data_IF_461395736283
#
_entry.id   IF_461395736283
#
_cell.length_a   1.000
_cell.length_b   1.000
_cell.length_c   1.000
_cell.angle_alpha   90.00
_cell.angle_beta   90.00
_cell.angle_gamma   90.00
#
_symmetry.space_group_name_H-M   'P 1'
#
loop_
_entity.id
_entity.type
_entity.pdbx_description
1 polymer ?
#
# COMPACT_ATOMS: atom_id res chain seq x y z
N UNK A 1 1.51 10.73 -88.35
CA UNK A 1 1.23 11.72 -87.35
C UNK A 1 0.25 10.98 -86.21
N UNK A 2 0.65 11.73 -85.10
CA UNK A 2 0.29 11.15 -83.82
C UNK A 2 -0.84 10.92 -83.69
N UNK A 3 -1.32 10.51 -82.58
CA UNK A 3 -2.45 10.16 -81.47
C UNK A 3 -2.06 9.02 -80.41
N UNK A 4 -1.82 10.22 -79.63
CA UNK A 4 -1.20 9.70 -77.95
C UNK A 4 -2.56 9.34 -77.49
N UNK A 5 -2.22 8.28 -76.80
CA UNK A 5 -3.65 8.02 -75.55
C UNK A 5 -2.46 8.13 -74.44
N UNK A 6 -3.89 8.38 -73.68
CA UNK A 6 -3.41 8.37 -71.95
C UNK A 6 -3.84 7.22 -71.32
N UNK A 7 -2.63 7.14 -70.49
CA UNK A 7 -3.05 5.62 -69.77
C UNK A 7 -2.77 6.75 -68.36
N UNK A 8 -4.05 6.42 -67.48
CA UNK A 8 -4.06 6.82 -66.26
C UNK A 8 -4.12 5.51 -65.22
N UNK A 9 -2.64 5.60 -64.47
CA UNK A 9 -2.37 4.42 -63.08
C UNK A 9 -3.00 5.43 -61.96
N UNK A 10 -4.23 4.41 -61.63
CA UNK A 10 -4.60 4.44 -60.75
C UNK A 10 -3.40 3.74 -59.16
N UNK A 11 -2.63 4.20 -58.60
CA UNK A 11 -2.33 4.20 -57.36
C UNK A 11 -2.82 3.95 -55.72
N UNK A 12 -3.22 2.52 -55.69
CA UNK A 12 -3.76 2.37 -54.34
C UNK A 12 -3.18 3.01 -53.10
N UNK A 13 -3.15 3.31 -52.20
CA UNK A 13 -1.84 3.33 -51.07
C UNK A 13 -2.81 2.27 -50.06
N UNK A 14 -1.73 1.13 -49.85
CA UNK A 14 -1.90 0.50 -48.54
C UNK A 14 -1.73 0.67 -47.34
N UNK A 15 -3.23 1.33 -46.80
CA UNK A 15 -2.79 1.74 -45.53
C UNK A 15 -2.75 0.31 -44.64
N UNK A 16 -1.62 0.13 -44.27
CA UNK A 16 -0.96 -0.60 -43.08
C UNK A 16 -1.75 -0.60 -41.67
N UNK A 17 -2.90 -0.90 -41.37
CA UNK A 17 -3.59 -1.13 -39.96
C UNK A 17 -2.35 -1.65 -39.06
N UNK A 18 -1.38 -0.64 -38.18
CA UNK A 18 -0.69 -0.92 -37.31
C UNK A 18 -2.11 -0.85 -36.27
N UNK A 19 -2.41 -1.87 -35.94
CA UNK A 19 -3.19 -2.34 -34.41
C UNK A 19 -2.13 -2.21 -33.58
N UNK A 20 -2.49 -0.91 -32.78
CA UNK A 20 -1.98 -0.67 -31.62
C UNK A 20 -2.49 -1.72 -30.79
N UNK A 21 -1.95 -2.85 -30.15
CA UNK A 21 -2.08 -3.47 -29.16
C UNK A 21 -2.30 -3.12 -28.40
N UNK A 22 -3.95 -2.74 -27.62
CA UNK A 22 -4.22 -3.00 -26.37
C UNK A 22 -3.72 -3.20 -25.67
N UNK A 23 -2.51 -3.24 -24.92
CA UNK A 23 -2.52 -4.66 -24.06
C UNK A 23 -3.53 -4.33 -23.11
N UNK A 24 -4.18 -6.13 -23.76
CA UNK A 24 -5.22 -6.51 -22.93
C UNK A 24 -4.61 -6.12 -21.00
N UNK A 25 -5.24 -5.35 -20.09
CA UNK A 25 -5.14 -5.65 -18.79
C UNK A 25 -5.29 -6.90 -18.38
N UNK A 26 -4.11 -6.75 -16.94
CA UNK A 26 -4.24 -8.42 -16.19
C UNK A 26 -5.55 -8.61 -16.31
N UNK A 27 -5.68 -10.13 -16.77
CA UNK A 27 -7.69 -10.93 -16.39
C UNK A 27 -7.94 -11.55 -15.56
N UNK A 28 -6.46 -11.59 -14.48
CA UNK A 28 -6.74 -12.60 -13.46
C UNK A 28 -7.15 -11.79 -11.85
N UNK A 29 -7.54 -12.25 -10.87
CA UNK A 29 -8.16 -11.81 -9.71
C UNK A 29 -6.87 -10.96 -9.20
N UNK A 30 -7.52 -9.83 -8.20
CA UNK A 30 -6.24 -9.52 -7.41
C UNK A 30 -7.01 -9.16 -6.02
N UNK A 31 -6.31 -9.36 -4.87
CA UNK A 31 -6.47 -8.75 -3.40
C UNK A 31 -6.30 -7.45 -3.36
N UNK A 32 -6.94 -7.08 -2.89
CA UNK A 32 -6.45 -5.60 -2.15
C UNK A 32 -5.51 -5.65 -1.08
N UNK A 33 -4.42 -5.46 -0.92
CA UNK A 33 -3.45 -5.65 0.37
C UNK A 33 -3.77 -4.35 1.63
N UNK A 34 -4.08 -3.54 0.44
CA UNK A 34 -4.33 -2.13 1.53
C UNK A 34 -5.47 -0.65 1.31
N UNK A 35 -6.14 -0.79 2.41
CA UNK A 35 -7.56 -0.21 2.12
C UNK A 35 -7.75 0.10 3.43
N UNK A 36 -7.71 1.60 3.06
CA UNK A 36 -7.83 2.55 4.50
C UNK A 36 -9.62 2.62 4.15
N UNK A 37 -10.39 2.57 5.37
CA UNK A 37 -11.92 2.27 5.45
C UNK A 37 -12.26 3.93 5.89
N UNK A 38 -11.24 4.71 6.19
CA UNK A 38 -11.36 5.70 7.10
C UNK A 38 -10.83 6.66 6.62
N UNK A 39 -10.96 8.34 6.49
CA UNK A 39 -9.91 8.99 6.01
C UNK A 39 -9.09 10.11 7.53
N UNK A 40 -8.75 11.41 7.60
CA UNK A 40 -8.11 11.70 8.55
C UNK A 40 -8.56 12.27 9.14
N UNK A 41 -10.14 12.37 9.01
CA UNK A 41 -11.15 12.89 9.93
C UNK A 41 -12.08 11.81 10.58
N UNK A 42 -11.59 10.40 10.44
CA UNK A 42 -12.13 9.29 10.80
C UNK A 42 -13.38 8.87 9.73
N UNK A 43 -13.64 9.48 8.95
CA UNK A 43 -15.10 9.13 8.01
C UNK A 43 -14.94 8.77 6.59
N UNK A 44 -16.08 7.71 6.50
CA UNK A 44 -15.58 6.98 5.02
C UNK A 44 -16.82 6.67 4.10
N UNK A 45 -16.87 6.21 3.34
CA UNK A 45 -18.11 5.48 2.95
C UNK A 45 -18.81 4.29 3.38
N UNK A 46 -18.35 3.45 3.85
CA UNK A 46 -18.03 2.06 4.96
C UNK A 46 -18.14 0.82 4.36
N UNK A 47 -17.82 -0.18 5.45
CA UNK A 47 -17.22 -1.41 4.36
C UNK A 47 -18.14 -2.21 3.75
N UNK A 48 -19.77 -1.81 4.03
CA UNK A 48 -20.64 -2.05 2.70
C UNK A 48 -20.64 -1.79 1.32
N UNK A 49 -20.05 -0.19 1.28
CA UNK A 49 -19.97 0.39 0.10
C UNK A 49 -18.38 -0.02 -0.56
N UNK A 50 -17.37 -0.55 0.49
CA UNK A 50 -16.66 -1.36 -0.20
C UNK A 50 -16.87 -2.83 -0.59
N UNK A 51 -17.17 -3.85 0.28
CA UNK A 51 -17.98 -4.94 -0.80
C UNK A 51 -18.44 -4.85 -1.99
N UNK A 52 -19.90 -3.54 -1.57
CA UNK A 52 -20.35 -3.24 -2.92
C UNK A 52 -19.26 -3.12 -4.53
N UNK A 53 -17.95 -2.24 -4.08
CA UNK A 53 -17.24 -2.02 -5.04
C UNK A 53 -16.27 -3.12 -5.25
N UNK A 54 -15.75 -3.90 -4.17
CA UNK A 54 -14.92 -5.48 -4.39
C UNK A 54 -15.92 -5.78 -5.60
N UNK A 55 -17.06 -6.50 -5.53
CA UNK A 55 -18.40 -6.97 -6.14
C UNK A 55 -17.94 -6.66 -7.62
N UNK A 56 -18.28 -5.58 -7.37
CA UNK A 56 -17.93 -4.69 -9.05
C UNK A 56 -16.79 -4.72 -10.12
N UNK A 57 -15.16 -5.03 -8.94
CA UNK A 57 -13.94 -5.15 -9.61
C UNK A 57 -13.27 -6.51 -9.53
N UNK A 58 -14.18 -7.22 -9.61
CA UNK A 58 -13.88 -8.85 -9.14
C UNK A 58 -13.00 -8.89 -7.71
N UNK A 59 -12.78 -8.17 -6.85
CA UNK A 59 -11.95 -8.48 -5.74
C UNK A 59 -12.60 -9.21 -4.55
N UNK A 60 -11.57 -10.14 -4.63
CA UNK A 60 -11.91 -11.34 -3.41
C UNK A 60 -11.43 -11.16 -2.14
N UNK A 61 -10.51 -10.71 -1.66
CA UNK A 61 -10.29 -10.23 -0.33
C UNK A 61 -9.48 -8.46 -0.27
N UNK A 62 -9.94 -8.00 0.49
CA UNK A 62 -9.73 -6.93 0.63
C UNK A 62 -8.92 -6.65 2.31
N UNK A 63 -7.43 -5.83 2.31
CA UNK A 63 -7.19 -5.93 3.68
C UNK A 63 -7.19 -4.91 4.45
N UNK A 64 -8.32 -4.34 5.49
CA UNK A 64 -8.69 -3.15 5.77
C UNK A 64 -8.06 -2.90 7.03
N UNK A 65 -8.04 -1.15 6.85
CA UNK A 65 -7.40 -0.84 8.81
C UNK A 65 -8.24 0.69 8.56
N UNK A 66 -7.60 1.68 9.59
CA UNK A 66 -8.22 2.94 9.89
C UNK A 66 -7.17 3.61 9.40
N UNK A 67 -7.04 4.98 9.84
CA UNK A 67 -5.74 5.84 9.95
C UNK A 67 -5.73 6.19 11.42
N UNK A 68 -4.15 5.93 11.42
CA UNK A 68 -3.64 5.80 13.61
C UNK A 68 -3.99 7.51 13.66
N UNK A 69 -4.03 8.58 13.03
CA UNK A 69 -3.80 9.47 13.36
C UNK A 69 -5.43 10.26 12.47
N UNK A 70 -5.39 11.66 13.07
CA UNK A 70 -6.73 12.05 13.17
C UNK A 70 -6.08 13.95 12.93
N UNK A 71 -6.80 14.39 11.74
CA UNK A 71 -6.42 15.97 11.62
C UNK A 71 -7.79 16.49 12.58
N UNK A 72 -6.60 17.44 13.63
CA UNK A 72 -7.35 18.66 14.47
C UNK A 72 -7.51 19.98 13.86
N UNK A 73 -8.90 19.94 14.08
CA UNK A 73 -9.48 21.36 13.66
C UNK A 73 -9.77 22.36 14.86
N UNK A 74 -8.40 22.80 15.05
CA UNK A 74 -8.39 23.85 16.53
C UNK A 74 -9.13 25.29 16.04
N UNK A 75 -8.92 25.88 17.13
CA UNK A 75 -9.35 27.50 16.88
C UNK A 75 -8.91 28.45 16.01
N UNK A 76 -7.51 28.70 15.86
CA UNK A 76 -6.71 29.08 14.75
C UNK A 76 -7.21 29.04 13.51
N UNK A 77 -7.63 27.91 13.12
CA UNK A 77 -8.11 27.62 12.02
C UNK A 77 -9.75 28.33 11.72
N UNK A 78 -9.78 28.99 10.94
CA UNK A 78 -10.67 29.82 10.49
C UNK A 78 -12.14 29.05 9.81
N UNK A 79 -11.54 28.16 9.34
CA UNK A 79 -12.85 26.88 8.82
C UNK A 79 -12.18 25.34 8.92
N UNK A 80 -13.08 24.64 9.34
CA UNK A 80 -12.97 23.36 9.32
C UNK A 80 -11.88 22.60 7.90
N UNK A 81 -10.50 21.95 8.17
CA UNK A 81 -9.82 21.44 7.01
C UNK A 81 -10.90 20.30 5.91
N UNK A 82 -10.37 20.29 5.30
CA UNK A 82 -11.10 19.20 3.89
C UNK A 82 -9.94 18.32 3.73
N UNK A 83 -8.73 18.45 4.20
CA UNK A 83 -7.54 17.91 4.16
C UNK A 83 -6.83 17.59 4.91
N UNK A 84 -6.31 16.64 5.00
CA UNK A 84 -4.92 16.77 6.14
C UNK A 84 -3.61 17.50 6.09
N UNK A 85 -3.14 18.05 4.63
CA UNK A 85 -2.53 18.85 4.80
C UNK A 85 -2.92 20.33 4.27
N UNK A 86 -3.96 20.50 4.81
CA UNK A 86 -4.96 21.83 4.01
C UNK A 86 -4.72 23.25 4.91
N UNK A 87 -3.90 22.40 6.13
CA UNK A 87 -3.43 23.94 6.87
C UNK A 87 -2.30 23.25 7.86
N UNK A 88 -2.50 24.38 9.14
CA UNK A 88 -0.70 23.83 9.66
C UNK A 88 -1.16 22.99 10.85
N UNK A 89 -2.54 22.84 11.42
CA UNK A 89 -2.83 22.47 12.34
C UNK A 89 -2.55 20.98 12.18
N UNK A 90 -2.56 20.16 14.06
CA UNK A 90 -1.50 18.85 14.08
C UNK A 90 -2.42 18.01 13.66
N UNK A 91 -1.66 17.07 13.77
CA UNK A 91 -2.58 15.42 13.48
C UNK A 91 -2.43 15.10 15.11
N UNK A 92 -3.31 13.89 15.77
CA UNK A 92 -3.06 13.60 16.81
C UNK A 92 -3.42 11.80 16.72
N UNK A 93 -2.98 10.92 17.44
CA UNK A 93 -3.15 9.54 17.28
C UNK A 93 -4.13 9.45 17.83
N UNK A 94 -5.72 8.62 17.24
CA UNK A 94 -6.63 8.03 17.82
C UNK A 94 -6.90 6.64 17.63
N UNK A 95 -6.37 6.24 18.84
CA UNK A 95 -7.02 4.88 18.85
C UNK A 95 -8.55 4.38 18.59
N UNK A 96 -9.49 5.15 18.49
CA UNK A 96 -10.64 4.43 18.17
C UNK A 96 -10.85 4.34 16.57
N UNK A 97 -10.26 4.41 15.98
CA UNK A 97 -10.64 4.40 14.80
C UNK A 97 -10.39 2.96 14.85
N UNK A 98 -9.39 2.13 15.18
CA UNK A 98 -9.97 -0.04 15.70
C UNK A 98 -11.04 0.16 15.48
N UNK A 99 -11.72 0.31 16.72
CA UNK A 99 -13.51 -0.01 16.99
C UNK A 99 -14.16 0.62 16.06
N UNK A 100 -14.23 1.96 15.39
CA UNK A 100 -14.62 2.08 13.92
C UNK A 100 -14.55 1.03 12.76
N UNK A 101 -13.51 0.57 12.89
CA UNK A 101 -12.97 -0.57 11.91
C UNK A 101 -14.10 -1.93 12.30
N UNK A 102 -14.04 -2.15 13.13
CA UNK A 102 -14.48 -3.48 13.69
C UNK A 102 -16.14 -3.62 13.62
N UNK A 103 -16.48 -2.32 13.99
CA UNK A 103 -17.85 -2.28 14.11
C UNK A 103 -19.03 -2.33 12.47
N UNK A 104 -17.57 -1.88 11.95
CA UNK A 104 -18.09 -1.58 10.64
C UNK A 104 -17.96 -3.03 10.36
N UNK A 105 -17.11 -3.63 9.85
CA UNK A 105 -16.81 -5.27 9.82
C UNK A 105 -18.09 -5.95 10.12
N UNK A 106 -18.03 -6.20 11.56
CA UNK A 106 -19.09 -7.15 12.27
C UNK A 106 -20.51 -6.57 12.33
N UNK A 107 -20.50 -5.57 11.42
CA UNK A 107 -22.26 -5.32 10.96
C UNK A 107 -22.78 -5.87 9.61
N UNK A 108 -21.43 -6.63 8.82
CA UNK A 108 -21.85 -7.25 7.59
C UNK A 108 -22.36 -8.59 7.77
N UNK A 109 -23.05 -8.99 6.85
CA UNK A 109 -23.25 -10.62 6.83
C UNK A 109 -21.84 -10.90 6.86
N UNK A 110 -21.78 -12.36 7.63
CA UNK A 110 -20.73 -13.34 8.10
C UNK A 110 -19.85 -13.97 6.52
N UNK A 111 -20.84 -14.09 5.58
CA UNK A 111 -19.83 -13.97 4.15
C UNK A 111 -19.20 -13.05 3.94
N UNK A 112 -19.40 -11.77 4.21
CA UNK A 112 -19.20 -10.34 3.90
C UNK A 112 -17.80 -9.98 4.48
N UNK A 113 -18.31 -10.46 6.07
CA UNK A 113 -16.59 -10.43 7.01
C UNK A 113 -15.86 -11.16 6.46
N UNK A 114 -15.90 -12.37 5.89
CA UNK A 114 -14.60 -13.55 5.57
C UNK A 114 -13.77 -12.73 4.32
N UNK A 115 -14.07 -11.78 3.39
CA UNK A 115 -13.88 -11.50 2.39
C UNK A 115 -12.85 -10.19 3.36
N UNK A 116 -13.01 -10.05 4.52
CA UNK A 116 -11.97 -8.62 4.81
C UNK A 116 -11.45 -8.74 5.76
N UNK A 117 -9.79 -8.65 5.93
CA UNK A 117 -8.65 -9.10 6.51
C UNK A 117 -8.55 -7.70 7.58
N UNK A 118 -8.97 -7.29 8.59
CA UNK A 118 -8.98 -5.91 9.36
C UNK A 118 -7.46 -6.40 10.50
N UNK A 119 -6.58 -4.75 9.82
CA UNK A 119 -5.20 -5.03 10.74
C UNK A 119 -5.87 -3.83 12.08
N UNK A 120 -4.81 -3.71 13.16
CA UNK A 120 -4.87 -2.65 13.82
C UNK A 120 -3.62 -2.08 13.71
N UNK A 121 -4.53 -0.33 13.31
CA UNK A 121 -3.24 0.88 12.95
C UNK A 121 -3.30 1.55 14.09
N UNK A 122 -4.72 1.95 15.45
CA UNK A 122 -4.91 2.63 15.67
C UNK A 122 -4.23 3.06 17.17
N UNK A 123 -2.73 3.34 16.71
CA UNK A 123 -1.64 2.94 17.97
C UNK A 123 -0.67 4.75 18.25
N UNK A 124 -0.47 5.21 19.21
CA UNK A 124 1.11 5.94 19.71
C UNK A 124 2.29 5.08 19.09
N UNK A 125 2.22 5.31 18.06
CA UNK A 125 3.63 4.37 17.87
C UNK A 125 4.94 5.01 18.60
N UNK A 126 5.01 6.25 19.20
CA UNK A 126 6.14 6.34 20.31
C UNK A 126 6.10 6.41 21.75
N UNK A 127 4.56 5.69 21.99
CA UNK A 127 3.95 5.22 23.29
C UNK A 127 5.00 3.70 23.46
N UNK A 128 5.23 3.50 24.67
CA UNK A 128 6.35 2.57 25.18
C UNK A 128 5.13 1.48 25.67
N UNK A 129 3.99 1.69 25.99
CA UNK A 129 2.56 1.30 26.22
C UNK A 129 1.69 0.86 25.03
N UNK A 130 2.14 1.32 23.71
CA UNK A 130 1.43 0.85 22.64
C UNK A 130 1.26 -0.65 22.53
N UNK A 131 1.95 -1.44 22.68
CA UNK A 131 1.98 -3.06 22.71
C UNK A 131 1.29 -3.53 23.75
N UNK A 132 0.78 -3.05 25.23
CA UNK A 132 0.40 -3.71 25.53
C UNK A 132 -1.07 -2.90 25.48
N UNK A 133 -1.51 -1.64 24.78
CA UNK A 133 -2.64 -1.46 24.37
C UNK A 133 -3.10 -2.28 22.77
N UNK A 134 -2.43 -3.05 22.13
CA UNK A 134 -2.78 -3.77 21.12
C UNK A 134 -3.32 -4.94 21.98
N UNK A 135 -2.72 -5.71 22.59
CA UNK A 135 -2.75 -6.83 23.28
C UNK A 135 -4.23 -6.91 23.80
N UNK A 136 -4.73 -5.77 24.21
CA UNK A 136 -5.73 -5.54 24.92
C UNK A 136 -6.87 -5.95 23.96
N UNK A 137 -6.34 -5.35 22.41
CA UNK A 137 -7.38 -5.50 21.27
C UNK A 137 -7.71 -6.91 21.03
N UNK A 138 -6.12 -7.30 20.78
CA UNK A 138 -6.14 -8.70 20.50
C UNK A 138 -7.39 -9.55 21.80
N UNK A 139 -7.14 -9.19 22.87
CA UNK A 139 -7.56 -10.00 23.97
C UNK A 139 -9.46 -9.98 24.07
N UNK A 140 -9.58 -8.22 23.54
CA UNK A 140 -11.54 -8.22 23.32
C UNK A 140 -11.65 -8.69 22.30
N UNK A 141 -11.25 -8.93 21.46
CA UNK A 141 -12.02 -9.88 19.81
C UNK A 141 -10.92 -10.76 19.27
N UNK A 142 -10.81 -12.05 20.20
CA UNK A 142 -10.33 -12.66 19.61
C UNK A 142 -10.00 -13.28 18.67
N UNK A 143 -8.85 -13.53 17.71
CA UNK A 143 -9.20 -14.04 15.87
C UNK A 143 -9.80 -12.86 15.47
N UNK A 144 -9.94 -11.61 15.93
CA UNK A 144 -10.61 -11.00 14.64
C UNK A 144 -9.41 -10.26 14.01
N UNK A 145 -8.65 -9.43 14.29
CA UNK A 145 -7.53 -9.32 13.88
C UNK A 145 -6.64 -9.80 13.29
N UNK A 146 -6.09 -9.37 12.16
CA UNK A 146 -5.09 -10.41 11.25
C UNK A 146 -3.96 -10.01 10.85
N UNK A 147 -3.54 -8.60 11.37
CA UNK A 147 -2.38 -7.68 11.24
C UNK A 147 -2.60 -6.74 12.09
N UNK A 148 -1.31 -6.19 11.97
CA UNK A 148 -1.12 -4.61 12.61
C UNK A 148 -0.65 -3.72 11.31
N UNK A 149 -1.14 -2.48 11.45
CA UNK A 149 -1.02 -1.33 10.71
C UNK A 149 -2.12 -0.74 9.95
N UNK A 150 -2.10 0.42 8.96
CA UNK A 150 -0.83 0.89 8.31
C UNK A 150 -0.13 1.61 9.69
N UNK A 151 1.37 0.93 10.21
CA UNK A 151 2.11 2.08 11.03
C UNK A 151 3.03 3.25 10.64
N UNK A 152 2.35 4.15 11.07
CA UNK A 152 2.63 5.70 10.03
C UNK A 152 3.69 5.87 10.84
N UNK A 153 5.21 6.43 9.88
CA UNK A 153 6.47 6.77 10.94
C UNK A 153 7.01 7.92 9.79
N UNK A 154 8.14 8.38 9.38
CA UNK A 154 8.46 8.88 8.34
C UNK A 154 7.48 9.33 7.25
N UNK A 155 6.48 9.96 7.22
CA UNK A 155 5.57 10.21 6.20
C UNK A 155 6.06 12.31 5.88
N UNK A 156 6.60 12.51 4.81
CA UNK A 156 6.66 14.10 4.26
C UNK A 156 6.82 14.90 5.39
N UNK A 157 4.77 15.70 4.98
CA UNK A 157 4.67 16.66 6.32
C UNK A 157 3.78 16.11 7.45
N UNK A 158 3.54 14.79 7.23
CA UNK A 158 2.45 14.12 8.26
C UNK A 158 3.20 14.48 9.69
N UNK A 159 4.98 13.97 9.33
CA UNK A 159 5.78 13.70 10.52
C UNK A 159 6.00 15.37 11.13
N UNK A 160 5.86 16.29 10.21
CA UNK A 160 5.80 17.48 10.84
C UNK A 160 4.60 17.73 11.27
N UNK A 161 3.67 17.93 10.94
CA UNK A 161 2.04 17.90 11.88
C UNK A 161 1.80 17.31 12.93
N UNK A 162 2.60 15.80 13.12
CA UNK A 162 2.08 14.88 14.16
C UNK A 162 2.17 15.93 15.71
N UNK A 163 1.53 16.04 16.23
CA UNK A 163 1.71 16.66 17.83
C UNK A 163 2.77 16.26 18.58
N UNK A 164 2.89 15.32 19.13
CA UNK A 164 3.92 14.44 19.76
C UNK A 164 5.42 14.13 19.18
N UNK A 165 5.90 13.10 20.19
CA UNK A 165 7.08 12.52 19.32
C UNK A 165 7.06 12.50 18.11
N UNK A 166 8.19 12.40 17.31
CA UNK A 166 7.92 11.90 15.92
C UNK A 166 8.45 10.57 15.49
N UNK A 167 7.65 9.93 14.83
CA UNK A 167 7.66 8.70 14.81
C UNK A 167 8.57 8.12 14.22
N UNK A 168 9.61 7.30 14.20
CA UNK A 168 10.38 6.27 13.83
C UNK A 168 10.95 4.81 13.25
N UNK A 169 10.85 4.25 12.56
CA UNK A 169 10.80 3.07 12.38
C UNK A 169 11.49 1.54 13.35
N UNK A 170 12.59 2.27 13.77
CA UNK A 170 13.56 1.90 15.06
C UNK A 170 12.77 2.24 16.68
N UNK A 171 11.93 2.92 16.83
CA UNK A 171 11.23 3.70 17.87
C UNK A 171 11.37 2.33 18.80
N UNK A 172 11.91 2.35 20.53
CA UNK A 172 11.60 1.15 20.99
C UNK A 172 10.32 0.98 21.16
N UNK A 173 9.15 1.74 21.34
CA UNK A 173 7.65 1.46 21.54
C UNK A 173 7.34 0.56 20.33
N UNK A 174 7.61 0.66 19.41
CA UNK A 174 7.65 -0.30 17.93
C UNK A 174 8.22 -1.63 17.93
N UNK A 175 10.04 -1.19 19.05
CA UNK A 175 10.39 -2.80 18.98
C UNK A 175 9.15 -3.74 19.86
N UNK A 176 8.70 -3.63 20.69
CA UNK A 176 8.04 -3.77 21.42
C UNK A 176 6.73 -4.31 20.97
N UNK A 177 6.00 -3.09 19.65
CA UNK A 177 4.63 -3.71 18.86
C UNK A 177 5.00 -4.70 17.82
N UNK A 178 6.60 -4.75 17.48
CA UNK A 178 6.84 -5.91 16.56
C UNK A 178 7.06 -7.47 17.32
N UNK A 179 7.91 -7.26 18.50
CA UNK A 179 7.81 -8.68 19.59
C UNK A 179 6.45 -8.72 19.30
N UNK A 180 5.12 -8.06 20.17
CA UNK A 180 4.18 -8.21 20.23
C UNK A 180 3.51 -9.19 18.81
N UNK A 181 3.49 -8.44 17.25
CA UNK A 181 3.66 -9.29 16.42
C UNK A 181 3.89 -10.37 15.86
N UNK A 182 4.76 -10.74 16.33
CA UNK A 182 5.67 -12.05 16.69
C UNK A 182 5.30 -13.40 17.32
N UNK A 183 4.47 -12.51 18.80
CA UNK A 183 3.99 -13.71 19.06
C UNK A 183 2.83 -14.26 19.09
N UNK A 184 2.10 -12.97 18.59
CA UNK A 184 0.40 -13.12 17.85
C UNK A 184 0.20 -13.90 16.80
N UNK A 185 1.49 -14.09 15.25
CA UNK A 185 1.75 -14.58 14.25
C UNK A 185 0.92 -13.66 13.50
N UNK A 186 1.48 -12.17 13.97
CA UNK A 186 0.07 -10.96 12.94
C UNK A 186 1.87 -10.82 11.99
N UNK A 187 1.55 -10.04 10.70
CA UNK A 187 1.92 -9.52 9.87
C UNK A 187 1.88 -7.67 10.38
N UNK A 188 2.91 -7.25 9.98
CA UNK A 188 3.03 -5.39 10.09
C UNK A 188 2.88 -4.63 8.57
N UNK A 189 1.69 -4.04 8.52
CA UNK A 189 2.48 -2.90 7.57
C UNK A 189 2.85 -1.67 7.97
N UNK A 190 4.16 -1.36 7.64
CA UNK A 190 5.20 0.09 8.08
C UNK A 190 5.31 1.08 6.91
N UNK A 191 4.44 1.86 7.46
CA UNK A 191 4.59 3.18 6.25
C UNK A 191 5.84 4.09 6.62
N UNK A 192 6.97 3.82 5.79
CA UNK A 192 8.50 4.45 6.37
C UNK A 192 9.13 5.14 5.21
N UNK A 193 8.89 6.31 5.39
CA UNK A 193 9.51 6.87 3.64
C UNK A 193 11.20 6.67 4.15
N UNK A 194 11.38 6.21 2.29
CA UNK A 194 13.16 5.96 2.26
C UNK A 194 13.77 7.26 2.94
N UNK A 195 13.22 8.44 2.33
CA UNK A 195 13.97 9.80 2.19
C UNK A 195 13.08 11.25 2.82
N UNK A 196 13.93 12.10 2.29
CA UNK A 196 13.08 13.07 2.99
C UNK A 196 13.10 14.18 1.32
N UNK A 197 12.36 15.18 1.25
CA UNK A 197 12.06 16.11 -0.02
C UNK A 197 13.67 16.29 -0.83
N UNK A 198 14.43 16.56 -0.14
CA UNK A 198 16.07 17.37 -0.78
C UNK A 198 16.97 15.91 -1.19
N UNK A 199 17.18 14.70 0.02
CA UNK A 199 17.83 14.09 -0.07
C UNK A 199 17.63 12.90 -1.55
N UNK A 200 18.83 12.91 -1.98
CA UNK A 200 18.79 11.87 -3.43
C UNK A 200 19.65 10.46 -2.86
N UNK A 201 19.68 10.54 -1.40
CA UNK A 201 20.20 8.96 -0.94
C UNK A 201 18.79 8.53 -0.03
N UNK A 202 19.13 7.09 0.15
CA UNK A 202 17.98 6.59 1.27
C UNK A 202 18.19 7.12 3.02
N UNK A 203 18.35 8.22 3.38
CA UNK A 203 18.12 8.69 4.48
C UNK A 203 18.13 8.29 5.81
N UNK A 204 17.10 7.48 5.75
CA UNK A 204 15.83 7.32 6.90
C UNK A 204 16.30 5.16 6.65
N UNK A 205 16.97 4.94 5.77
CA UNK A 205 17.01 3.71 5.56
C UNK A 205 17.84 2.57 7.03
N UNK A 206 18.73 2.99 7.59
CA UNK A 206 18.95 2.94 8.76
C UNK A 206 18.29 2.43 9.86
N UNK A 207 17.11 3.28 10.12
CA UNK A 207 15.79 3.18 11.05
C UNK A 207 14.85 1.84 10.36
N UNK A 208 14.97 1.69 9.29
CA UNK A 208 14.17 0.50 8.45
C UNK A 208 14.58 -0.79 8.52
N UNK A 209 16.41 -0.88 8.67
CA UNK A 209 17.14 -1.62 8.92
C UNK A 209 17.27 -2.66 10.18
N UNK A 210 16.85 -1.51 10.87
CA UNK A 210 17.20 -1.82 12.49
C UNK A 210 15.90 -2.42 13.06
N UNK A 211 14.98 -2.23 12.43
CA UNK A 211 13.82 -2.46 12.74
C UNK A 211 13.73 -4.00 12.15
N UNK A 212 13.61 -3.98 10.81
CA UNK A 212 13.56 -5.62 10.27
C UNK A 212 14.61 -6.43 11.16
N UNK A 213 15.84 -6.20 11.36
CA UNK A 213 17.04 -7.10 12.61
C UNK A 213 16.75 -7.04 13.77
N UNK A 214 15.37 -6.26 13.87
CA UNK A 214 15.39 -6.33 15.83
C UNK A 214 14.40 -7.50 15.90
N UNK A 215 13.70 -8.06 14.77
CA UNK A 215 12.32 -8.44 14.94
C UNK A 215 12.20 -9.75 13.46
N UNK A 216 13.57 -10.40 13.58
CA UNK A 216 13.29 -10.78 12.41
C UNK A 216 12.40 -12.69 12.20
N UNK A 217 11.55 -12.32 13.34
CA UNK A 217 10.39 -13.52 13.02
C UNK A 217 9.21 -12.75 12.61
N UNK A 218 9.01 -11.51 12.92
CA UNK A 218 8.16 -10.51 12.56
C UNK A 218 7.88 -10.20 11.10
N UNK A 219 7.00 -10.24 10.23
CA UNK A 219 6.52 -10.56 9.18
C UNK A 219 6.07 -8.71 8.73
N UNK A 220 7.30 -8.38 7.39
CA UNK A 220 7.53 -6.96 7.56
C UNK A 220 6.51 -6.40 6.18
N UNK A 221 5.51 -5.95 6.12
CA UNK A 221 4.97 -5.16 4.17
C UNK A 221 5.38 -4.07 5.01
N UNK A 222 6.45 -3.51 3.96
CA UNK A 222 6.80 -2.17 3.60
C UNK A 222 6.26 -1.24 2.62
N UNK A 223 5.27 -0.23 3.10
CA UNK A 223 4.26 -0.01 2.45
C UNK A 223 5.15 1.15 1.34
N UNK A 224 4.68 0.82 -0.09
CA UNK A 224 4.98 1.47 -1.51
C UNK A 224 6.91 1.93 -1.66
N UNK A 225 7.33 0.62 -0.89
CA UNK A 225 8.82 1.12 -0.74
C UNK A 225 9.67 2.02 -0.45
N UNK A 226 8.59 2.58 0.11
CA UNK A 226 8.87 4.37 1.00
C UNK A 226 9.04 5.23 0.49
N UNK A 227 8.00 5.21 -1.15
CA UNK A 227 7.80 6.20 -1.70
C UNK A 227 6.65 7.27 -1.00
N UNK A 228 6.48 8.46 -1.74
CA UNK A 228 5.41 9.20 -1.40
C UNK A 228 5.19 10.04 -2.79
N UNK A 229 4.12 10.98 -2.99
CA UNK A 229 3.90 11.76 -3.80
C UNK A 229 4.47 12.63 -3.75
N UNK A 230 4.82 12.99 -2.84
CA UNK A 230 5.84 14.56 -2.40
C UNK A 230 7.32 13.55 -2.96
N UNK A 231 8.25 12.81 -3.04
CA UNK A 231 9.02 12.03 -3.33
C UNK A 231 9.29 12.18 -5.08
N UNK A 232 8.28 11.39 -4.98
CA UNK A 232 8.41 11.05 -6.81
C UNK A 232 8.11 11.95 -7.31
N UNK A 233 7.65 13.33 -6.87
CA UNK A 233 7.38 14.97 -7.57
C UNK A 233 8.63 15.79 -7.92
N UNK A 234 9.44 15.45 -6.30
CA UNK A 234 10.59 16.05 -6.57
C UNK A 234 12.19 15.55 -7.06
N UNK A 235 12.00 14.28 -6.39
CA UNK A 235 13.49 13.14 -6.67
C UNK A 235 13.36 11.46 -7.81
N UNK A 236 14.60 11.55 -8.55
CA UNK A 236 14.36 10.15 -9.34
C UNK A 236 14.45 9.14 -8.94
N UNK A 237 14.89 9.05 -7.32
CA UNK A 237 14.50 8.10 -6.64
C UNK A 237 15.72 6.51 -7.47
N UNK A 238 16.83 7.04 -8.19
CA UNK A 238 17.42 6.04 -8.94
C UNK A 238 18.20 4.95 -7.76
N UNK A 239 18.60 5.56 -6.49
CA UNK A 239 18.72 4.84 -5.81
C UNK A 239 18.29 3.76 -5.13
N UNK A 240 16.61 3.55 -5.45
CA UNK A 240 15.74 2.79 -4.94
C UNK A 240 15.66 1.45 -5.18
N UNK A 241 15.84 1.09 -6.46
CA UNK A 241 15.97 -0.46 -6.65
C UNK A 241 17.23 -1.12 -6.14
N UNK A 242 18.41 -0.46 -6.12
CA UNK A 242 19.49 -1.67 -5.10
C UNK A 242 19.08 -1.54 -3.81
N UNK A 243 18.51 -0.04 -3.36
CA UNK A 243 18.62 -0.39 -1.83
C UNK A 243 17.02 -1.44 -1.32
N UNK A 244 15.82 -1.38 -2.34
CA UNK A 244 15.05 -3.02 -2.32
C UNK A 244 15.81 -3.87 -2.80
N UNK A 245 16.40 -4.62 -4.03
CA UNK A 245 17.33 -5.47 -3.82
C UNK A 245 18.44 -5.95 -2.57
N UNK A 246 18.86 -5.26 -2.49
CA UNK A 246 19.97 -5.41 -1.20
C UNK A 246 18.72 -5.41 0.16
N UNK A 247 17.84 -5.12 0.42
CA UNK A 247 17.40 -5.29 1.48
C UNK A 247 16.73 -6.75 1.40
N UNK A 248 15.82 -7.39 0.31
CA UNK A 248 15.50 -8.75 0.13
C UNK A 248 16.11 -9.42 0.72
N UNK A 249 17.71 -8.99 0.02
CA UNK A 249 18.57 -10.19 -0.22
C UNK A 249 19.03 -10.47 1.90
N UNK A 250 19.14 -8.93 2.51
CA UNK A 250 19.71 -9.14 3.96
C UNK A 250 18.46 -9.33 4.89
N UNK A 251 17.05 -9.62 4.16
CA UNK A 251 16.03 -9.56 5.49
C UNK A 251 14.50 -10.69 4.80
N UNK A 252 14.86 -12.00 5.81
CA UNK A 252 13.99 -13.27 5.71
C UNK A 252 12.59 -12.19 5.32
N UNK A 253 12.74 -11.47 6.18
CA UNK A 253 11.18 -11.04 6.99
C UNK A 253 10.24 -9.70 6.04
N UNK A 254 11.20 -9.11 5.48
CA UNK A 254 10.78 -8.12 4.69
C UNK A 254 9.69 -8.46 3.28
N UNK A 255 8.60 -7.55 3.34
CA UNK A 255 8.02 -8.23 1.92
C UNK A 255 7.64 -6.73 1.50
N UNK A 256 7.05 -6.50 -0.06
CA UNK A 256 7.16 -5.17 -0.45
C UNK A 256 5.61 -4.90 -0.83
N UNK A 257 4.95 -3.80 0.11
CA UNK A 257 3.40 -3.82 -0.40
C UNK A 257 3.59 -2.52 -1.37
N UNK A 258 3.61 -2.97 -2.55
CA UNK A 258 3.17 -2.57 -4.28
C UNK A 258 1.93 -1.92 -4.50
N UNK A 259 1.91 -0.70 -3.64
CA UNK A 259 0.94 0.39 -3.39
C UNK A 259 1.07 1.95 -4.11
N UNK A 260 0.43 2.62 -4.43
CA UNK A 260 0.58 3.79 -4.54
C UNK A 260 1.42 4.64 -5.48
N UNK A 261 2.37 5.28 -5.24
CA UNK A 261 3.72 5.75 -6.08
C UNK A 261 4.73 5.15 -6.16
N UNK A 262 4.39 4.00 -5.75
CA UNK A 262 5.67 3.18 -6.17
C UNK A 262 5.18 2.71 -7.43
N UNK A 263 4.05 2.56 -7.84
CA UNK A 263 4.06 2.18 -9.70
C UNK A 263 4.57 3.09 -10.81
N UNK A 264 4.64 4.56 -10.04
CA UNK A 264 5.28 5.87 -10.65
C UNK A 264 7.07 5.31 -10.69
N UNK A 265 7.55 4.77 -9.52
CA UNK A 265 8.52 4.24 -10.12
C UNK A 265 8.97 3.43 -10.95
N UNK A 266 8.37 2.24 -10.58
CA UNK A 266 8.33 0.99 -11.59
C UNK A 266 7.83 1.06 -12.89
N UNK A 267 7.08 2.24 -13.31
CA UNK A 267 6.30 2.40 -14.59
C UNK A 267 7.08 3.29 -14.86
N UNK A 268 8.26 3.00 -15.59
CA UNK A 268 8.58 4.19 -16.60
C UNK A 268 7.33 4.49 -17.98
N UNK A 269 7.30 5.20 -18.29
CA UNK A 269 6.15 5.91 -19.20
C UNK A 269 5.52 4.77 -19.95
N UNK A 270 4.60 3.97 -18.65
CA UNK A 270 3.60 3.04 -18.95
C UNK A 270 3.96 1.91 -18.96
N UNK A 271 5.26 1.22 -18.93
CA UNK A 271 5.89 -0.08 -19.50
C UNK A 271 7.03 -0.47 -17.95
N UNK A 272 6.73 -1.50 -17.59
CA UNK A 272 7.65 -1.49 -16.40
C UNK A 272 8.90 -1.90 -16.51
N UNK A 273 9.42 -0.87 -15.51
CA UNK A 273 11.54 -1.76 -15.89
C UNK A 273 11.68 -2.55 -15.76
N UNK A 274 12.87 -3.58 -16.67
CA UNK A 274 12.92 -4.71 -16.85
C UNK A 274 13.78 -5.45 -15.18
N UNK A 275 14.84 -4.61 -14.70
CA UNK A 275 14.98 -5.05 -13.62
C UNK A 275 13.92 -5.24 -12.80
N UNK A 276 13.26 -4.21 -12.32
CA UNK A 276 11.93 -4.70 -11.63
C UNK A 276 11.17 -5.76 -11.71
N UNK A 277 10.85 -6.06 -13.04
CA UNK A 277 10.58 -7.42 -13.49
C UNK A 277 11.07 -8.60 -12.80
N UNK A 278 12.52 -8.36 -13.14
CA UNK A 278 13.46 -9.31 -12.90
C UNK A 278 13.78 -10.02 -11.40
N UNK A 279 13.37 -8.58 -10.96
CA UNK A 279 13.72 -8.46 -9.01
C UNK A 279 12.40 -9.28 -8.31
N UNK A 280 11.15 -8.91 -8.99
CA UNK A 280 9.48 -9.45 -8.34
C UNK A 280 10.20 -10.88 -9.23
N UNK A 281 10.33 -11.20 -10.12
CA UNK A 281 10.58 -13.08 -10.43
C UNK A 281 11.60 -13.89 -9.40
N UNK A 282 13.18 -13.00 -8.45
CA UNK A 282 13.66 -13.58 -8.16
C UNK A 282 12.82 -13.85 -6.59
N UNK A 283 12.52 -12.86 -6.06
CA UNK A 283 11.78 -12.85 -5.04
C UNK A 283 9.69 -12.97 -4.97
N UNK A 284 9.63 -13.79 -5.92
CA UNK A 284 7.97 -13.95 -6.33
C UNK A 284 7.18 -13.72 -5.16
N UNK A 285 7.36 -14.01 -3.72
CA UNK A 285 6.65 -14.39 -2.50
C UNK A 285 6.50 -13.22 -1.63
N UNK A 286 7.56 -11.96 -2.40
CA UNK A 286 7.72 -10.76 -1.25
C UNK A 286 7.21 -9.67 -1.79
N UNK A 287 6.15 -9.88 -3.12
CA UNK A 287 5.67 -9.04 -3.28
C UNK A 287 4.30 -9.08 -3.19
N UNK A 288 3.25 -7.93 -2.78
CA UNK A 288 1.85 -8.02 -2.77
C UNK A 288 1.23 -6.49 -3.29
N UNK A 289 0.28 -6.85 -4.48
CA UNK A 289 -0.76 -5.62 -4.77
C UNK A 289 -1.59 -4.96 -3.41
N UNK A 290 -1.44 -3.57 -3.81
CA UNK A 290 -2.66 -2.68 -2.52
C UNK A 290 -3.52 -1.69 -3.57
N UNK A 291 -3.94 -0.63 -3.03
CA UNK A 291 -4.92 0.23 -4.15
C UNK A 291 -4.72 1.34 -3.10
N UNK A 292 -4.18 1.68 -1.79
CA UNK A 292 -4.03 2.63 -0.95
C UNK A 292 -4.82 3.67 -1.16
N UNK A 293 -6.45 3.50 -0.95
CA UNK A 293 -7.79 4.45 -1.19
C UNK A 293 -8.14 4.14 0.43
N UNK A 294 -8.30 5.10 0.40
CA UNK A 294 -8.65 6.43 1.98
C UNK A 294 -9.94 7.09 2.13
N UNK A 295 -10.68 6.09 2.20
CA UNK A 295 -12.28 6.82 2.60
C UNK A 295 -13.25 6.62 1.73
N UNK A 296 -12.76 6.47 0.38
CA UNK A 296 -13.80 6.52 -0.64
C UNK A 296 -13.53 5.92 -1.70
N UNK A 297 -14.02 4.70 -2.50
CA UNK A 297 -13.52 3.71 -3.03
C UNK A 297 -13.75 3.95 -4.54
N UNK A 298 -14.23 5.11 -4.96
CA UNK A 298 -14.02 5.30 -6.49
C UNK A 298 -12.54 5.25 -7.40
N UNK A 299 -11.45 5.57 -6.42
CA UNK A 299 -10.44 5.30 -7.02
C UNK A 299 -9.34 4.11 -7.35
N UNK A 300 -10.41 2.90 -6.65
CA UNK A 300 -9.58 1.35 -6.39
C UNK A 300 -9.52 0.58 -7.22
N UNK A 301 -10.40 0.96 -8.32
CA UNK A 301 -9.84 -0.15 -10.10
C UNK A 301 -8.94 0.63 -10.77
N UNK A 302 -8.65 2.46 -11.00
CA UNK A 302 -7.42 2.61 -11.42
C UNK A 302 -6.06 2.64 -10.89
N UNK A 303 -6.36 2.41 -9.23
CA UNK A 303 -4.99 2.34 -8.07
C UNK A 303 -4.61 0.93 -8.88
N UNK A 304 -5.43 0.19 -8.19
CA UNK A 304 -5.18 -1.76 -8.65
C UNK A 304 -4.49 -1.62 -10.46
N UNK A 305 -5.55 -1.33 -11.13
CA UNK A 305 -5.23 -1.31 -12.72
C UNK A 305 -3.53 -0.48 -13.09
N UNK A 306 -3.40 -0.16 -12.10
CA UNK A 306 -1.94 0.95 -12.64
C UNK A 306 -1.15 -0.23 -12.37
N UNK A 307 -0.76 -1.40 -11.53
CA UNK A 307 -0.05 -2.06 -11.79
C UNK A 307 0.15 -3.40 -12.96
N UNK A 308 -0.91 -3.38 -13.84
CA UNK A 308 -1.29 -4.32 -15.17
C UNK A 308 -0.25 -4.39 -15.63
N UNK A 309 0.82 -3.62 -16.12
CA UNK A 309 1.80 -3.63 -17.14
C UNK A 309 3.22 -4.31 -16.64
N UNK A 310 3.42 -4.57 -15.03
CA UNK A 310 3.84 -5.08 -14.45
C UNK A 310 3.66 -6.51 -14.21
N UNK A 311 2.26 -6.80 -13.76
CA UNK A 311 1.50 -8.20 -14.43
C UNK A 311 1.84 -9.02 -15.49
N UNK A 312 1.61 -7.85 -16.55
CA UNK A 312 1.66 -8.41 -18.25
C UNK A 312 3.02 -8.87 -18.43
N UNK A 313 4.12 -8.52 -17.60
CA UNK A 313 5.78 -8.68 -17.69
C UNK A 313 5.86 -9.73 -17.24
N UNK A 314 5.31 -10.41 -15.92
CA UNK A 314 5.75 -11.50 -15.62
C UNK A 314 5.09 -12.82 -15.86
N UNK A 315 5.94 -13.97 -15.85
CA UNK A 315 4.60 -14.77 -15.83
C UNK A 315 3.76 -14.99 -14.53
N UNK A 316 2.91 -16.02 -15.54
CA UNK A 316 1.36 -16.00 -14.97
C UNK A 316 1.19 -16.53 -13.50
N UNK A 317 2.00 -17.49 -13.35
CA UNK A 317 1.94 -17.92 -12.06
C UNK A 317 2.82 -16.84 -10.65
N UNK A 318 3.52 -15.50 -11.56
CA UNK A 318 4.55 -14.88 -10.28
C UNK A 318 3.47 -14.08 -10.22
N UNK A 319 2.91 -13.58 -11.43
CA UNK A 319 1.57 -12.41 -11.61
C UNK A 319 0.41 -13.12 -10.93
N UNK A 320 0.11 -14.05 -10.59
CA UNK A 320 -0.88 -14.80 -9.71
C UNK A 320 -0.41 -14.64 -8.05
N UNK A 321 0.69 -14.85 -8.08
CA UNK A 321 1.31 -14.93 -6.31
C UNK A 321 1.45 -13.82 -5.91
N UNK A 322 1.60 -12.74 -6.78
CA UNK A 322 1.41 -11.27 -6.17
C UNK A 322 0.45 -10.19 -5.84
N UNK A 323 -0.19 -10.90 -6.91
CA UNK A 323 -1.51 -10.06 -7.26
C UNK A 323 -3.06 -10.70 -6.32
N UNK A 324 -2.39 -12.42 -5.81
CA UNK A 324 -3.63 -12.78 -5.36
C UNK A 324 -3.14 -13.40 -3.80
N UNK A 325 -2.20 -14.45 -4.12
CA UNK A 325 -1.82 -15.39 -3.44
C UNK A 325 -1.07 -14.86 -2.36
N UNK A 326 0.00 -14.37 -2.16
CA UNK A 326 1.07 -13.68 -1.59
C UNK A 326 0.02 -13.03 0.10
N UNK A 327 -0.65 -12.07 -0.28
CA UNK A 327 -1.14 -11.28 1.12
C UNK A 327 -1.71 -12.78 1.84
N UNK A 328 -2.39 -13.28 1.28
CA UNK A 328 -3.15 -14.78 2.04
C UNK A 328 -2.55 -15.88 3.04
N UNK A 329 -1.01 -15.56 2.41
CA UNK A 329 0.08 -16.25 2.96
C UNK A 329 0.83 -15.46 4.13
N UNK A 330 0.44 -14.53 3.98
CA UNK A 330 1.20 -13.63 5.49
C UNK A 330 0.39 -13.40 6.39
N UNK A 331 -1.31 -13.27 6.50
CA UNK A 331 -2.30 -13.95 7.47
C UNK A 331 -1.77 -14.54 8.52
N UNK A 332 -2.18 -14.69 9.44
CA UNK A 332 -2.06 -15.41 10.55
C UNK A 332 -2.63 -17.29 10.13
N UNK A 333 -1.78 -17.95 10.58
CA UNK A 333 -2.18 -19.40 10.18
C UNK A 333 -3.52 -19.92 11.14
N UNK A 334 -4.85 -20.41 10.04
CA UNK A 334 -5.53 -20.97 11.07
C UNK A 334 -5.66 -21.18 12.21
N UNK A 335 -5.91 -21.16 13.35
CA UNK A 335 -5.76 -21.90 14.81
C UNK A 335 -6.70 -23.11 14.60
N UNK A 336 -6.60 -23.84 14.54
CA UNK A 336 -7.35 -25.66 13.94
C UNK A 336 -7.77 -25.41 15.27
#
# INVERSE_FOLDING_TARGET
>A
MNTHSILRILVTPLLGLLSVACSAGYQGAINDAEVHLVDYFQRGEGAEALIHNMDKLNIDHAYVMGLPVIKKWDMSQPKSPRFVYGDDAPVYYYPKTDEIIARQIESLPKQQQERLHPFLSGINTTDLNAAEQLERELKFRPDFWQGIGEIITRHDHLTALTADEKPRANHPALLKVYQLAEKYDLPVILHSNITSRRENNPLYLRELKQALASSPNTRFLWAHAGTTSTLTKHLSLDFLYDTVSHLLDEHDNLHILASWTLADVIMVKGKADPRWVELVKRYPDRFVIGSDIVGSFGYQEKALMSWAPLLNALPDDVAHQIAYQNMLTLLPGSSG
#
